data_IF_360314623491
#
_entry.id   IF_360314623491
#
_cell.length_a   1.000
_cell.length_b   1.000
_cell.length_c   1.000
_cell.angle_alpha   90.00
_cell.angle_beta   90.00
_cell.angle_gamma   90.00
#
_symmetry.space_group_name_H-M   'P 1'
#
loop_
_entity.id
_entity.type
_entity.pdbx_description
1 polymer ?
#
# COMPACT_ATOMS: atom_id res chain seq x y z
N UNK A 1 2.78 -26.75 1.63
CA UNK A 1 1.54 -25.45 0.95
C UNK A 1 1.11 -24.61 1.86
N UNK A 2 1.98 -23.17 1.93
CA UNK A 2 1.80 -22.44 3.22
C UNK A 2 0.09 -21.68 3.30
N UNK A 3 -0.11 -21.67 4.28
CA UNK A 3 -1.51 -21.22 4.50
C UNK A 3 -1.53 -19.84 4.38
N UNK A 4 -2.42 -18.97 4.04
CA UNK A 4 -2.98 -17.93 3.94
C UNK A 4 -3.36 -16.65 4.29
N UNK A 5 -3.02 -17.35 5.81
CA UNK A 5 -2.93 -16.71 6.98
C UNK A 5 -1.79 -15.82 7.20
N UNK A 6 -1.48 -14.35 7.71
CA UNK A 6 -0.40 -13.45 7.66
C UNK A 6 0.32 -13.18 6.26
N UNK A 7 -0.46 -12.56 5.40
CA UNK A 7 0.42 -11.92 4.61
C UNK A 7 -0.40 -10.34 5.25
N UNK A 8 -0.10 -9.77 6.18
CA UNK A 8 0.02 -8.09 6.84
C UNK A 8 0.02 -7.02 5.48
N UNK A 9 -1.11 -7.00 4.48
CA UNK A 9 -0.85 -6.10 4.00
C UNK A 9 -1.75 -4.74 4.77
N UNK A 10 -0.59 -4.00 5.10
CA UNK A 10 -1.58 -2.62 5.71
C UNK A 10 -2.36 -1.91 4.53
N UNK A 11 -3.16 -1.26 4.52
CA UNK A 11 -4.13 -0.78 3.94
C UNK A 11 -4.76 0.07 4.05
N UNK A 12 -4.35 1.57 3.75
CA UNK A 12 -4.85 3.29 4.25
C UNK A 12 -6.12 3.29 3.51
N UNK A 13 -7.27 3.64 3.51
CA UNK A 13 -8.07 4.51 2.52
C UNK A 13 -7.70 5.86 2.41
N UNK A 14 -7.57 6.01 1.06
CA UNK A 14 -7.27 7.24 0.65
C UNK A 14 -8.84 8.06 0.03
N UNK A 15 -8.41 9.10 -0.62
CA UNK A 15 -9.64 10.14 -0.57
C UNK A 15 -10.58 9.35 -1.98
N UNK A 16 -11.48 9.19 -2.18
CA UNK A 16 -12.25 9.15 -3.53
C UNK A 16 -12.32 7.54 -3.43
N UNK A 17 -12.66 6.63 -1.94
CA UNK A 17 -12.45 5.02 -1.81
C UNK A 17 -11.67 4.49 -2.45
N UNK A 18 -10.53 5.12 -2.69
CA UNK A 18 -9.29 4.46 -3.14
C UNK A 18 -8.41 3.76 -2.45
N UNK A 19 -7.57 3.47 -2.57
CA UNK A 19 -6.69 2.65 -1.38
C UNK A 19 -5.23 2.88 -1.34
N UNK A 20 -4.29 3.11 -0.56
CA UNK A 20 -3.07 2.99 -0.84
C UNK A 20 -2.31 1.35 -0.04
N UNK A 21 -2.46 0.20 -0.33
CA UNK A 21 -1.39 -0.98 0.16
C UNK A 21 0.01 -1.26 -0.02
N UNK A 22 0.82 -1.85 0.93
CA UNK A 22 1.90 -2.19 1.05
C UNK A 22 2.06 -3.28 1.09
N UNK A 23 2.71 -4.09 0.22
CA UNK A 23 2.85 -5.31 0.02
C UNK A 23 4.31 -5.15 0.14
N UNK A 24 4.52 -6.21 1.47
CA UNK A 24 6.06 -6.35 1.61
C UNK A 24 6.49 -7.65 1.25
N UNK A 25 6.00 -8.27 0.16
CA UNK A 25 6.13 -9.32 -0.21
C UNK A 25 7.12 -8.58 -1.31
N UNK A 26 6.76 -7.73 -2.17
CA UNK A 26 7.72 -7.40 -2.86
C UNK A 26 8.39 -5.67 -3.20
N UNK A 27 7.95 -5.08 -2.02
CA UNK A 27 8.45 -4.73 -0.73
C UNK A 27 8.06 -3.18 -2.34
N UNK A 28 6.50 -3.15 -1.84
CA UNK A 28 6.19 -2.30 -3.14
C UNK A 28 5.20 -1.74 -2.38
N UNK A 29 4.78 -0.11 -2.74
CA UNK A 29 3.28 0.79 -2.13
C UNK A 29 2.46 0.63 -3.79
N UNK A 30 1.34 0.22 -3.84
CA UNK A 30 0.25 0.65 -4.18
C UNK A 30 -0.94 1.34 -4.75
N UNK A 31 -1.38 1.91 -5.41
CA UNK A 31 -2.26 2.75 -5.24
C UNK A 31 -3.17 2.25 -5.78
N UNK A 32 -4.53 1.99 -5.49
CA UNK A 32 -5.35 1.41 -5.92
C UNK A 32 -6.85 2.32 -6.17
N UNK A 33 -7.45 2.13 -7.26
CA UNK A 33 -8.37 2.83 -7.84
C UNK A 33 -9.72 2.01 -6.87
N UNK A 34 -10.97 3.07 -6.88
CA UNK A 34 -12.02 2.20 -6.22
C UNK A 34 -12.65 1.15 -7.19
N UNK A 35 -12.58 1.07 -7.82
CA UNK A 35 -12.50 0.03 -8.91
C UNK A 35 -12.19 -1.20 -8.89
N UNK A 36 -10.94 -1.18 -7.83
CA UNK A 36 -9.76 -2.31 -7.45
C UNK A 36 -8.52 -2.44 -8.24
N UNK A 37 -8.57 -1.39 -9.23
CA UNK A 37 -7.46 -1.75 -10.14
C UNK A 37 -6.12 -0.85 -9.55
N UNK A 38 -4.70 -1.08 -9.80
CA UNK A 38 -3.64 -0.64 -9.47
C UNK A 38 -3.22 0.73 -10.68
N UNK A 39 -3.91 1.81 -9.83
CA UNK A 39 -3.09 3.24 -10.82
C UNK A 39 -2.17 3.24 -10.74
N UNK A 40 -1.07 3.00 -9.74
CA UNK A 40 0.67 3.39 -10.00
C UNK A 40 1.03 2.18 -8.67
N UNK A 41 2.37 2.16 -8.42
CA UNK A 41 3.58 0.93 -8.09
C UNK A 41 4.53 1.74 -8.01
N UNK A 42 4.81 1.68 -6.98
CA UNK A 42 6.01 2.54 -6.42
C UNK A 42 7.09 1.23 -5.88
N UNK A 43 7.98 1.31 -6.00
CA UNK A 43 9.35 0.32 -4.94
C UNK A 43 9.79 0.98 -3.79
N UNK A 44 9.50 0.53 -3.05
CA UNK A 44 10.23 0.75 -1.28
C UNK A 44 11.11 0.13 -0.83
N UNK A 45 12.51 0.68 -0.82
CA UNK A 45 13.91 -0.16 -0.25
C UNK A 45 14.30 0.86 1.42
N UNK A 46 14.25 0.73 2.43
CA UNK A 46 13.93 -0.75 3.00
C UNK A 46 12.04 -0.77 2.83
N UNK A 47 11.97 -1.74 3.30
CA UNK A 47 10.32 -1.83 3.57
C UNK A 47 9.80 -0.65 4.38
N UNK A 48 8.49 -0.43 3.87
CA UNK A 48 7.72 0.60 4.60
C UNK A 48 6.77 -0.19 5.66
N UNK A 49 6.71 0.17 6.96
CA UNK A 49 5.76 -0.60 7.75
C UNK A 49 4.37 0.27 7.42
N UNK A 50 4.06 1.52 7.34
CA UNK A 50 3.08 2.21 7.32
C UNK A 50 3.02 3.36 6.39
N UNK A 51 1.99 3.61 5.75
CA UNK A 51 2.26 4.39 4.62
C UNK A 51 0.63 5.82 4.60
N UNK A 52 0.19 6.86 5.00
CA UNK A 52 -0.54 7.20 4.92
C UNK A 52 -1.18 8.52 4.14
N UNK A 53 -1.88 9.26 3.35
CA UNK A 53 -1.84 10.39 2.56
C UNK A 53 -1.40 11.20 3.57
N UNK A 54 -0.52 12.49 3.16
CA UNK A 54 0.15 13.64 4.07
C UNK A 54 -0.09 14.60 2.85
N UNK A 55 -1.63 15.38 2.51
CA UNK A 55 -1.77 16.47 1.93
C UNK A 55 -1.92 16.12 0.34
N UNK A 56 -1.09 16.35 -0.59
CA UNK A 56 -1.56 15.70 -1.70
C UNK A 56 -0.03 14.62 -2.16
N UNK A 57 1.03 14.48 -1.01
CA UNK A 57 2.05 13.84 -0.86
C UNK A 57 1.51 12.25 -0.18
N UNK A 58 2.13 11.23 -0.46
CA UNK A 58 2.47 9.78 0.58
C UNK A 58 3.43 10.45 1.51
N UNK A 59 3.64 10.12 3.02
CA UNK A 59 4.09 9.85 4.00
C UNK A 59 4.46 8.75 4.39
N UNK A 60 5.62 7.87 3.88
CA UNK A 60 6.25 6.99 4.42
C UNK A 60 6.93 6.94 5.68
N UNK A 61 6.05 5.50 6.08
CA UNK A 61 6.88 5.50 7.79
C UNK A 61 7.49 4.40 7.68
N UNK A 62 9.00 4.03 8.10
CA UNK A 62 9.51 2.52 8.13
C UNK A 62 9.33 2.12 10.22
#
# INVERSE_FOLDING_TARGET
MGSIEQRVNHVCLLKYDEWLVIDHTTSRLLYVSKDGKVKTKWSCKPIVHNAVLFGSNILAIR
#
